data_IF_554526675071
#
_entry.id   IF_554526675071
#
_cell.length_a   1.000
_cell.length_b   1.000
_cell.length_c   1.000
_cell.angle_alpha   90.00
_cell.angle_beta   90.00
_cell.angle_gamma   90.00
#
_symmetry.space_group_name_H-M   'P 1'
#
loop_
_entity.id
_entity.type
_entity.pdbx_description
1 polymer ?
#
# COMPACT_ATOMS: atom_id res chain seq x y z
N UNK A 1 59.03 -28.23 61.43
CA UNK A 1 58.19 -29.33 62.12
C UNK A 1 57.13 -29.26 62.44
N UNK A 2 56.05 -29.48 61.46
CA UNK A 2 54.36 -29.10 61.90
C UNK A 2 54.16 -28.28 63.26
N UNK A 3 52.85 -27.51 63.18
CA UNK A 3 51.82 -27.41 62.74
C UNK A 3 50.47 -26.47 63.01
N UNK A 4 49.38 -26.32 62.72
CA UNK A 4 48.60 -25.37 63.04
C UNK A 4 48.20 -23.68 63.32
N UNK A 5 47.62 -23.15 62.93
CA UNK A 5 46.25 -23.50 62.27
C UNK A 5 45.74 -21.92 61.79
N UNK A 6 45.45 -21.56 61.05
CA UNK A 6 45.02 -20.14 60.25
C UNK A 6 43.54 -20.67 59.61
N UNK A 7 42.37 -20.19 60.19
CA UNK A 7 40.94 -21.04 59.71
C UNK A 7 41.00 -20.53 58.13
N UNK A 8 40.61 -21.24 57.44
CA UNK A 8 40.03 -20.95 56.00
C UNK A 8 38.85 -20.10 56.40
N UNK A 9 38.46 -19.18 55.58
CA UNK A 9 37.00 -18.62 55.40
C UNK A 9 37.42 -18.30 53.85
N UNK A 10 37.39 -18.95 53.10
CA UNK A 10 37.23 -18.55 51.38
C UNK A 10 35.55 -18.01 51.62
N UNK A 11 35.69 -16.63 51.28
CA UNK A 11 34.67 -16.24 50.70
C UNK A 11 34.42 -16.80 49.14
N UNK A 12 33.53 -17.36 49.04
CA UNK A 12 33.49 -17.82 47.35
C UNK A 12 33.04 -16.59 46.73
N UNK A 13 33.31 -15.39 46.17
CA UNK A 13 33.50 -14.67 45.35
C UNK A 13 33.01 -15.22 43.80
N UNK A 14 31.33 -15.57 43.91
CA UNK A 14 31.14 -15.51 42.62
C UNK A 14 31.22 -14.38 41.68
N UNK A 15 32.59 -14.26 40.89
CA UNK A 15 32.85 -14.13 39.94
C UNK A 15 31.43 -13.87 38.58
N UNK A 16 30.48 -13.26 38.85
CA UNK A 16 29.69 -12.70 37.80
C UNK A 16 30.48 -12.65 36.79
N UNK A 17 31.22 -13.25 36.03
CA UNK A 17 31.40 -12.53 34.64
C UNK A 17 30.60 -12.37 33.88
N UNK A 18 29.92 -11.21 33.52
CA UNK A 18 29.29 -10.49 32.81
C UNK A 18 29.56 -10.53 31.46
N UNK A 19 29.32 -11.82 30.60
CA UNK A 19 29.90 -11.90 29.56
C UNK A 19 29.30 -10.74 28.83
N UNK A 20 30.14 -9.65 28.58
CA UNK A 20 29.68 -8.72 27.33
C UNK A 20 28.83 -9.08 26.03
N UNK A 21 28.77 -9.95 25.95
CA UNK A 21 28.36 -10.96 24.73
C UNK A 21 26.40 -10.89 24.97
N UNK A 22 26.36 -9.82 24.32
CA UNK A 22 25.18 -10.31 23.45
C UNK A 22 24.34 -8.36 23.59
N UNK A 23 24.89 -7.41 22.72
CA UNK A 23 24.48 -6.11 22.31
C UNK A 23 24.58 -6.14 20.95
N UNK A 24 24.72 -7.32 20.70
CA UNK A 24 25.29 -7.58 19.26
C UNK A 24 23.89 -8.38 18.44
N UNK A 25 22.52 -8.36 19.27
CA UNK A 25 21.64 -9.11 18.80
C UNK A 25 20.60 -8.20 18.00
N UNK A 26 21.06 -7.01 17.67
CA UNK A 26 20.31 -5.79 17.11
C UNK A 26 20.76 -5.48 15.28
N UNK A 27 20.36 -6.46 14.63
CA UNK A 27 20.83 -6.30 13.02
C UNK A 27 19.77 -7.69 12.34
N UNK A 28 19.40 -8.91 12.89
CA UNK A 28 18.77 -9.73 12.28
C UNK A 28 17.63 -9.45 11.57
N UNK A 29 17.74 -9.49 10.18
CA UNK A 29 16.48 -9.22 9.47
C UNK A 29 16.63 -7.93 8.47
N UNK A 30 17.23 -6.89 8.90
CA UNK A 30 17.72 -5.83 8.64
C UNK A 30 18.44 -5.21 7.43
N UNK A 31 19.65 -6.44 7.48
CA UNK A 31 20.97 -6.37 6.76
C UNK A 31 20.25 -6.06 5.05
N UNK A 32 19.29 -6.23 4.61
CA UNK A 32 18.64 -5.54 3.01
C UNK A 32 18.62 -4.20 3.34
N UNK A 33 17.99 -3.67 4.18
CA UNK A 33 17.21 -2.45 4.13
C UNK A 33 17.66 -1.49 3.28
N UNK A 34 19.15 -1.00 2.86
CA UNK A 34 19.76 -0.14 2.48
C UNK A 34 19.46 -0.74 0.91
N UNK A 35 19.94 -1.60 0.95
CA UNK A 35 18.85 -2.49 -1.01
C UNK A 35 18.02 -1.96 -1.06
N UNK A 36 16.95 -2.58 -0.22
CA UNK A 36 15.81 -2.40 -0.91
C UNK A 36 15.28 -0.41 -0.66
N UNK A 37 15.39 -0.35 -0.02
CA UNK A 37 15.94 1.39 -0.29
C UNK A 37 15.68 2.32 -1.88
N UNK A 38 17.25 2.05 -1.87
CA UNK A 38 18.02 2.06 -3.08
C UNK A 38 17.13 1.74 -4.41
N UNK A 39 15.99 0.53 -4.14
CA UNK A 39 15.16 0.01 -5.26
C UNK A 39 13.69 0.31 -5.52
N UNK A 40 13.28 1.12 -4.62
CA UNK A 40 12.31 2.26 -4.23
C UNK A 40 12.21 3.44 -5.44
N UNK A 41 10.99 3.20 -6.49
CA UNK A 41 11.64 4.22 -7.00
C UNK A 41 9.96 5.01 -6.90
N UNK A 42 9.63 5.87 -6.79
CA UNK A 42 8.60 6.62 -6.89
C UNK A 42 8.23 6.64 -8.49
N UNK A 43 6.60 6.24 -8.68
CA UNK A 43 6.21 6.26 -10.18
C UNK A 43 6.48 8.35 -10.55
N UNK A 44 6.50 8.55 -11.58
CA UNK A 44 6.58 10.00 -12.33
C UNK A 44 5.36 10.28 -13.08
N UNK A 45 4.89 10.92 -13.19
CA UNK A 45 3.69 11.23 -13.97
C UNK A 45 3.81 12.97 -14.73
N UNK A 46 3.57 13.16 -15.99
CA UNK A 46 3.39 14.33 -16.44
C UNK A 46 2.47 14.90 -16.15
N UNK A 47 3.01 16.46 -15.94
CA UNK A 47 2.12 17.38 -15.30
C UNK A 47 0.73 17.49 -16.38
N UNK A 48 -0.34 17.14 -15.76
CA UNK A 48 -1.76 16.62 -16.85
C UNK A 48 -2.60 16.57 -15.82
N UNK A 49 -3.64 17.04 -16.21
CA UNK A 49 -4.92 16.58 -14.85
C UNK A 49 -5.85 16.11 -16.34
N UNK A 50 -6.88 15.27 -15.78
CA UNK A 50 -8.21 14.57 -16.04
C UNK A 50 -8.63 14.96 -15.21
N UNK A 51 -9.68 16.04 -15.15
CA UNK A 51 -10.82 16.00 -14.00
C UNK A 51 -11.78 15.17 -14.61
N UNK A 52 -12.64 14.25 -13.36
CA UNK A 52 -13.80 13.75 -13.81
C UNK A 52 -15.23 14.11 -14.32
N UNK A 53 -15.08 15.81 -13.49
CA UNK A 53 -16.17 16.06 -13.97
C UNK A 53 -16.01 16.83 -15.79
N UNK A 54 -15.05 16.71 -16.61
CA UNK A 54 -15.10 17.33 -17.92
C UNK A 54 -15.78 15.88 -18.28
N UNK A 55 -15.41 14.31 -17.77
CA UNK A 55 -15.95 13.36 -18.29
C UNK A 55 -17.63 13.00 -18.25
N UNK A 56 -17.97 13.92 -17.32
CA UNK A 56 -19.33 14.08 -17.04
C UNK A 56 -19.88 13.61 -15.99
N UNK A 57 -18.73 13.31 -15.04
CA UNK A 57 -19.43 12.98 -13.26
C UNK A 57 -19.98 13.68 -12.32
N UNK A 58 -21.03 13.14 -12.16
CA UNK A 58 -22.02 14.51 -10.99
C UNK A 58 -21.78 14.12 -9.93
N UNK A 59 -21.43 15.28 -8.99
CA UNK A 59 -21.48 15.55 -7.33
C UNK A 59 -23.06 15.22 -7.01
N UNK A 60 -22.37 14.59 -5.87
CA UNK A 60 -23.67 14.75 -5.18
C UNK A 60 -24.11 12.96 -4.52
N UNK A 61 -23.20 12.36 -5.06
CA UNK A 61 -23.45 11.40 -4.51
C UNK A 61 -24.95 10.11 -4.72
N UNK A 62 -25.30 10.58 -5.94
CA UNK A 62 -26.74 9.85 -6.42
C UNK A 62 -26.35 9.10 -7.51
N UNK A 63 -25.86 9.65 -8.57
CA UNK A 63 -25.37 9.28 -9.92
C UNK A 63 -24.47 8.80 -9.99
N UNK A 64 -24.38 7.55 -10.51
CA UNK A 64 -22.81 6.33 -10.80
C UNK A 64 -22.31 7.61 -11.80
N UNK A 65 -20.96 7.81 -11.34
CA UNK A 65 -19.56 8.66 -12.34
C UNK A 65 -18.75 7.28 -12.09
N UNK A 66 -19.29 5.94 -12.56
CA UNK A 66 -17.91 4.78 -12.78
C UNK A 66 -17.77 5.26 -14.33
N UNK A 67 -18.52 5.56 -15.39
CA UNK A 67 -18.33 5.61 -16.71
C UNK A 67 -17.62 6.97 -16.87
N UNK A 68 -17.86 8.13 -16.19
CA UNK A 68 -17.14 9.01 -16.10
C UNK A 68 -15.77 9.01 -16.30
N UNK A 69 -15.79 8.25 -14.57
CA UNK A 69 -14.20 8.31 -14.02
C UNK A 69 -13.42 6.98 -14.82
N UNK A 70 -13.85 5.97 -15.64
CA UNK A 70 -12.98 4.93 -16.85
C UNK A 70 -13.09 6.12 -17.85
N UNK A 71 -14.15 7.19 -18.44
CA UNK A 71 -13.28 7.35 -19.41
C UNK A 71 -12.08 8.73 -19.22
N UNK A 72 -12.02 9.12 -18.48
CA UNK A 72 -10.68 10.30 -17.69
C UNK A 72 -9.49 8.98 -17.71
N UNK A 73 -9.54 8.14 -17.19
CA UNK A 73 -8.68 7.24 -16.56
C UNK A 73 -8.09 7.32 -18.40
N UNK A 74 -9.06 6.05 -19.10
CA UNK A 74 -8.52 6.33 -20.84
C UNK A 74 -7.72 7.03 -21.31
N UNK A 75 -8.46 8.66 -21.12
CA UNK A 75 -7.58 9.72 -21.51
C UNK A 75 -6.15 10.09 -21.11
N UNK A 76 -6.68 9.68 -19.78
CA UNK A 76 -5.39 10.11 -19.09
C UNK A 76 -4.26 8.88 -19.65
N UNK A 77 -4.68 7.82 -19.67
CA UNK A 77 -3.69 6.71 -20.29
C UNK A 77 -3.04 7.11 -21.88
N UNK A 78 -4.61 6.97 -22.94
CA UNK A 78 -3.75 7.41 -23.53
C UNK A 78 -3.29 8.86 -24.26
N UNK A 79 -2.92 9.75 -23.22
CA UNK A 79 -2.38 10.71 -23.61
C UNK A 79 -1.13 10.38 -22.86
N UNK A 80 -0.54 9.13 -22.40
CA UNK A 80 0.82 8.70 -22.05
C UNK A 80 0.93 8.91 -20.53
N UNK A 81 -0.15 9.25 -19.96
CA UNK A 81 0.35 9.72 -18.39
C UNK A 81 -0.19 11.03 -17.57
N UNK A 82 -0.90 11.03 -16.86
CA UNK A 82 -0.76 12.67 -16.14
C UNK A 82 -1.80 12.24 -14.28
N UNK A 83 -2.74 13.04 -14.27
CA UNK A 83 -3.42 12.47 -13.07
C UNK A 83 -5.14 12.72 -13.04
N UNK A 84 -5.53 11.66 -13.24
CA UNK A 84 -7.60 11.80 -12.83
C UNK A 84 -7.33 12.13 -11.79
N UNK A 85 -8.55 13.55 -11.62
CA UNK A 85 -8.47 14.28 -11.01
C UNK A 85 -10.04 14.12 -9.87
N UNK A 86 -10.04 13.59 -8.80
CA UNK A 86 -11.30 13.46 -8.10
C UNK A 86 -11.60 14.57 -7.27
N UNK A 87 -12.37 15.72 -7.63
CA UNK A 87 -11.99 16.95 -6.69
C UNK A 87 -13.11 16.91 -5.49
N UNK A 88 -12.98 17.71 -4.42
CA UNK A 88 -13.86 17.78 -3.37
C UNK A 88 -15.38 17.50 -3.86
N UNK A 89 -16.05 16.42 -2.78
CA UNK A 89 -17.47 16.36 -3.22
C UNK A 89 -17.87 14.92 -2.79
N UNK A 90 -19.15 14.59 -3.27
CA UNK A 90 -19.36 13.28 -3.11
C UNK A 90 -19.35 12.41 -4.19
N UNK A 91 -19.00 11.30 -4.68
CA UNK A 91 -18.46 10.48 -6.00
C UNK A 91 -19.17 9.31 -5.91
N UNK A 92 -20.73 8.87 -6.30
CA UNK A 92 -21.05 7.39 -6.45
C UNK A 92 -20.07 6.94 -7.50
N UNK A 93 -19.75 5.39 -7.16
CA UNK A 93 -19.47 4.72 -8.02
C UNK A 93 -20.12 3.12 -7.98
N UNK A 94 -20.81 2.56 -9.05
CA UNK A 94 -21.35 1.67 -9.22
C UNK A 94 -20.21 0.69 -9.64
N UNK A 95 -19.82 -0.02 -9.16
CA UNK A 95 -18.35 -0.91 -9.21
C UNK A 95 -17.35 -0.66 -9.19
N UNK A 96 -16.29 -1.56 -9.84
CA UNK A 96 -14.34 -1.20 -9.61
C UNK A 96 -14.57 0.12 -10.69
N UNK A 97 -13.29 0.95 -9.69
CA UNK A 97 -12.13 1.37 -10.73
C UNK A 97 -11.38 0.70 -10.93
N UNK A 98 -11.20 0.67 -12.97
CA UNK A 98 -9.91 0.11 -12.95
C UNK A 98 -9.02 0.63 -13.65
N UNK A 99 -7.59 0.52 -13.07
CA UNK A 99 -6.51 1.47 -13.48
C UNK A 99 -5.32 0.98 -14.39
N UNK A 100 -4.97 2.29 -15.00
CA UNK A 100 -4.43 1.77 -16.47
C UNK A 100 -2.70 2.45 -16.13
N UNK A 101 -1.70 1.96 -16.27
CA UNK A 101 -0.66 2.25 -16.63
C UNK A 101 -0.50 3.96 -16.98
N UNK A 102 0.67 4.71 -16.43
CA UNK A 102 0.80 5.98 -16.37
C UNK A 102 -0.18 6.55 -15.33
N UNK A 103 -1.34 6.12 -15.17
CA UNK A 103 -2.56 6.69 -14.31
C UNK A 103 -2.65 7.36 -12.63
N UNK A 104 -2.57 8.16 -12.45
CA UNK A 104 -1.98 8.56 -11.29
C UNK A 104 -3.80 8.97 -10.53
N UNK A 105 -4.41 8.06 -10.04
CA UNK A 105 -5.91 8.16 -9.35
C UNK A 105 -5.62 9.81 -8.32
N UNK A 106 -5.91 10.35 -8.63
CA UNK A 106 -5.94 11.76 -7.14
C UNK A 106 -6.92 12.11 -7.01
N UNK A 107 -7.49 11.99 -5.91
CA UNK A 107 -8.64 11.86 -4.61
C UNK A 107 -8.13 13.26 -3.65
N UNK A 108 -8.64 14.26 -4.24
CA UNK A 108 -8.56 15.77 -3.44
C UNK A 108 -8.64 15.73 -2.13
N UNK A 109 -8.34 16.49 -1.47
CA UNK A 109 -8.89 16.77 -0.12
C UNK A 109 -10.61 17.29 -0.33
N UNK A 110 -11.16 16.36 0.45
CA UNK A 110 -12.61 16.65 0.86
C UNK A 110 -13.51 16.07 -0.42
N UNK A 111 -13.10 15.00 -1.20
CA UNK A 111 -13.13 13.94 -2.27
C UNK A 111 -13.74 12.64 -1.63
N UNK A 112 -14.79 12.41 -1.78
CA UNK A 112 -15.41 10.77 -1.02
C UNK A 112 -15.40 10.18 -2.28
N UNK A 113 -14.93 8.97 -2.80
CA UNK A 113 -15.63 7.67 -3.53
C UNK A 113 -16.22 7.11 -3.28
N UNK A 114 -17.73 6.88 -3.17
CA UNK A 114 -18.39 6.76 -2.41
C UNK A 114 -18.71 5.19 -3.36
N UNK A 115 -18.18 3.86 -2.83
CA UNK A 115 -18.61 2.53 -3.80
C UNK A 115 -19.65 2.12 -3.39
N UNK A 116 -20.43 0.97 -4.22
CA UNK A 116 -21.71 0.50 -4.03
C UNK A 116 -21.34 -0.36 -3.28
N UNK A 117 -22.42 -0.82 -2.41
CA UNK A 117 -22.91 -2.22 -1.78
C UNK A 117 -23.28 -3.14 -2.54
N UNK A 118 -23.92 -2.74 -3.43
CA UNK A 118 -24.48 -4.55 -4.19
C UNK A 118 -23.03 -4.92 -4.40
N UNK A 119 -23.15 -6.38 -4.81
CA UNK A 119 -21.82 -7.79 -5.19
C UNK A 119 -22.01 -7.28 -6.46
N UNK A 120 -23.30 -7.48 -7.13
CA UNK A 120 -23.25 -7.33 -8.71
C UNK A 120 -22.59 -6.31 -9.36
N UNK A 121 -22.41 -5.16 -8.74
CA UNK A 121 -21.82 -4.02 -9.34
C UNK A 121 -19.76 -4.26 -9.48
N UNK A 122 -19.80 -5.56 -8.67
CA UNK A 122 -18.79 -5.90 -9.04
C UNK A 122 -17.93 -6.91 -10.03
N UNK A 123 -19.13 -7.68 -10.65
CA UNK A 123 -18.79 -8.78 -11.71
C UNK A 123 -18.52 -7.95 -13.24
N UNK A 124 -17.91 -8.67 -13.94
CA UNK A 124 -17.49 -9.82 -13.98
C UNK A 124 -16.15 -10.19 -12.75
N UNK A 125 -16.04 -11.47 -12.68
CA UNK A 125 -15.09 -11.82 -11.63
C UNK A 125 -13.59 -11.83 -12.49
N UNK A 126 -12.96 -10.92 -11.54
CA UNK A 126 -11.23 -10.73 -12.09
C UNK A 126 -9.96 -11.50 -11.14
N UNK A 127 -9.24 -11.70 -12.14
CA UNK A 127 -8.02 -12.37 -10.55
C UNK A 127 -7.40 -12.03 -10.02
N UNK A 128 -7.65 -12.48 -8.75
CA UNK A 128 -7.23 -11.75 -7.18
C UNK A 128 -6.73 -12.72 -6.13
N UNK A 129 -6.97 -12.21 -4.85
CA UNK A 129 -6.55 -13.28 -4.09
C UNK A 129 -7.73 -12.82 -2.80
N UNK A 130 -7.88 -14.43 -2.12
CA UNK A 130 -8.68 -14.62 -1.08
C UNK A 130 -7.66 -15.52 -0.01
N UNK A 131 -7.77 -14.70 1.40
CA UNK A 131 -7.10 -15.43 2.54
C UNK A 131 -5.79 -16.73 1.72
N UNK A 132 -4.86 -15.83 1.66
CA UNK A 132 -3.57 -16.15 0.11
C UNK A 132 -3.65 -17.45 -0.56
N UNK A 133 -5.62 -17.46 -1.12
CA UNK A 133 -5.49 -18.45 -2.42
C UNK A 133 -5.82 -17.50 -3.23
N UNK A 134 -5.37 -17.59 -4.96
CA UNK A 134 -5.44 -17.23 -5.84
C UNK A 134 -6.98 -18.05 -6.43
N UNK A 135 -7.58 -17.15 -6.95
CA UNK A 135 -8.70 -17.21 -7.34
C UNK A 135 -9.60 -16.12 -8.15
N UNK A 136 -10.68 -16.54 -8.88
CA UNK A 136 -11.41 -15.65 -9.78
C UNK A 136 -12.84 -15.34 -8.77
N UNK A 137 -12.56 -14.01 -8.73
CA UNK A 137 -13.56 -13.67 -7.12
C UNK A 137 -13.82 -11.95 -7.87
N UNK A 138 -14.98 -11.63 -7.10
CA UNK A 138 -15.76 -9.99 -7.45
C UNK A 138 -14.27 -9.17 -7.22
N UNK A 139 -14.36 -8.16 -8.56
CA UNK A 139 -13.34 -6.81 -8.43
C UNK A 139 -13.16 -6.13 -7.13
N UNK A 140 -11.67 -6.09 -7.05
CA UNK A 140 -11.85 -5.04 -5.89
C UNK A 140 -12.36 -3.90 -6.61
N UNK A 141 -12.37 -2.72 -5.24
CA UNK A 141 -12.78 -0.94 -5.34
C UNK A 141 -12.02 -0.64 -6.18
N UNK A 142 -10.91 -0.69 -6.17
CA UNK A 142 -9.63 -0.07 -6.92
C UNK A 142 -8.77 -1.08 -7.32
N UNK A 143 -8.92 -1.81 -8.18
CA UNK A 143 -8.11 -2.63 -9.29
C UNK A 143 -6.77 -1.77 -10.73
N UNK A 144 -5.87 -3.06 -10.33
CA UNK A 144 -4.76 -3.10 -11.56
C UNK A 144 -4.36 -4.28 -11.46
N UNK A 145 -4.10 -4.64 -12.63
CA UNK A 145 -3.78 -5.76 -12.84
C UNK A 145 -2.91 -5.82 -14.02
N UNK A 146 -1.39 -6.19 -14.01
CA UNK A 146 -0.11 -5.97 -14.98
C UNK A 146 -0.22 -4.65 -15.97
N UNK A 147 -0.19 -3.75 -14.91
CA UNK A 147 -0.23 -2.09 -14.73
C UNK A 147 1.33 -1.61 -14.59
N UNK A 148 1.74 -0.56 -15.32
CA UNK A 148 3.05 -0.25 -14.66
C UNK A 148 3.39 1.44 -14.96
N UNK A 149 4.39 1.91 -14.05
CA UNK A 149 4.49 3.10 -14.47
C UNK A 149 6.04 3.96 -14.38
#
# INVERSE_FOLDING_TARGET
>A
MNYSKYFVLTAAACSFAWSGADLARGAEGWEKMDEILAQIQAPEFPARDFPIVDYGADEGGKRDCRKAIHDAIDACHEARGGRVVVGKGKWLVKGPVHLRSNVNLHVSEGAILLFSADPEDYLPAVHTRFEGTEVMNYSPLIYAFEQEN
#
